data_IF_150207943742
#
_entry.id   IF_150207943742
#
_cell.length_a   1.000
_cell.length_b   1.000
_cell.length_c   1.000
_cell.angle_alpha   90.00
_cell.angle_beta   90.00
_cell.angle_gamma   90.00
#
_symmetry.space_group_name_H-M   'P 1'
#
loop_
_entity.id
_entity.type
_entity.pdbx_description
1 polymer ?
#
# COMPACT_ATOMS: atom_id res chain seq x y z
N UNK A 1 4.90 14.79 -18.01
CA UNK A 1 6.21 14.39 -17.29
C UNK A 1 6.36 13.34 -16.11
N UNK A 2 7.19 13.00 -15.95
CA UNK A 2 7.97 11.76 -15.12
C UNK A 2 8.22 12.14 -13.92
N UNK A 3 7.04 11.75 -13.14
CA UNK A 3 6.94 12.01 -12.02
C UNK A 3 8.06 11.92 -10.97
N UNK A 4 9.04 12.64 -10.14
CA UNK A 4 10.71 12.42 -9.92
C UNK A 4 10.58 12.50 -8.08
N UNK A 5 11.10 11.79 -7.53
CA UNK A 5 10.95 11.62 -5.90
C UNK A 5 12.16 11.45 -5.55
N UNK A 6 12.95 11.82 -4.01
CA UNK A 6 13.78 11.33 -4.13
C UNK A 6 14.17 11.12 -2.57
N UNK A 7 15.31 10.22 -2.75
CA UNK A 7 15.62 9.50 -1.30
C UNK A 7 16.95 9.99 -0.50
N UNK A 8 17.29 10.90 0.24
CA UNK A 8 18.73 11.49 0.60
C UNK A 8 19.53 10.48 1.67
N UNK A 9 20.55 9.89 1.40
CA UNK A 9 20.97 9.34 2.49
C UNK A 9 22.28 9.77 2.88
N UNK A 10 22.13 9.98 4.47
CA UNK A 10 22.70 11.03 5.09
C UNK A 10 23.83 9.83 6.08
N UNK A 11 25.68 9.32 5.94
CA UNK A 11 26.18 8.51 6.56
C UNK A 11 27.68 8.98 6.63
N UNK A 12 28.14 8.19 7.11
CA UNK A 12 29.69 8.26 7.26
C UNK A 12 30.38 7.09 6.90
N UNK A 13 30.96 7.18 5.56
CA UNK A 13 31.97 6.27 4.89
C UNK A 13 31.02 4.49 5.38
N UNK A 14 29.88 5.06 4.54
CA UNK A 14 28.86 3.78 4.23
C UNK A 14 28.52 4.21 2.16
N UNK A 15 29.27 4.38 1.82
CA UNK A 15 29.18 4.77 0.23
C UNK A 15 28.14 3.29 -0.27
N UNK A 16 28.59 2.22 -0.20
CA UNK A 16 28.53 0.45 -0.62
C UNK A 16 26.87 0.35 -0.16
N UNK A 17 26.66 1.21 1.09
CA UNK A 17 25.66 0.95 1.25
C UNK A 17 24.21 1.95 0.74
N UNK A 18 24.54 2.66 0.90
CA UNK A 18 23.66 3.88 -0.15
C UNK A 18 23.80 3.31 -1.31
N UNK A 19 24.86 2.68 -2.39
CA UNK A 19 24.61 1.37 -3.12
C UNK A 19 23.57 0.88 -3.45
N UNK A 20 23.77 -0.11 -2.27
CA UNK A 20 23.04 -0.99 -2.23
C UNK A 20 21.54 -0.57 -2.04
N UNK A 21 21.20 0.38 -1.35
CA UNK A 21 19.60 1.13 -1.59
C UNK A 21 19.38 1.32 -2.27
N UNK A 22 20.30 2.16 -3.40
CA UNK A 22 19.74 2.86 -4.66
C UNK A 22 19.80 1.33 -5.81
N UNK A 23 20.25 0.55 -5.86
CA UNK A 23 20.14 -0.91 -6.22
C UNK A 23 18.84 -1.31 -6.41
N UNK A 24 18.24 -1.72 -4.71
CA UNK A 24 17.00 -2.48 -4.30
C UNK A 24 15.88 -1.25 -4.60
N UNK A 25 15.90 0.06 -4.10
CA UNK A 25 14.87 0.72 -5.37
C UNK A 25 14.90 0.90 -6.38
N UNK A 26 15.61 0.67 -7.60
CA UNK A 26 15.31 0.43 -8.85
C UNK A 26 14.81 -0.96 -9.36
N UNK A 27 14.96 -1.79 -8.40
CA UNK A 27 14.83 -3.17 -8.38
C UNK A 27 13.17 -3.37 -7.92
N UNK A 28 12.49 -2.73 -6.87
CA UNK A 28 11.68 -2.77 -6.97
C UNK A 28 10.55 -2.13 -7.82
N UNK A 29 11.30 -0.86 -8.42
CA UNK A 29 10.39 0.17 -9.49
C UNK A 29 9.99 -0.91 -10.51
N UNK A 30 10.98 -1.73 -10.98
CA UNK A 30 10.92 -3.32 -11.62
C UNK A 30 9.84 -4.12 -11.32
N UNK A 31 9.84 -4.18 -9.98
CA UNK A 31 8.73 -5.20 -9.29
C UNK A 31 7.42 -5.22 -9.52
N UNK A 32 7.50 -3.34 -9.20
CA UNK A 32 6.01 -2.80 -8.99
C UNK A 32 5.48 -2.22 -10.80
N UNK A 33 6.77 -2.37 -11.72
CA UNK A 33 6.48 -2.16 -12.73
C UNK A 33 6.24 -0.63 -13.46
N UNK A 34 6.58 0.64 -12.25
CA UNK A 34 6.47 1.61 -12.65
C UNK A 34 8.28 2.26 -12.97
N UNK A 35 9.27 1.78 -13.69
CA UNK A 35 10.00 2.08 -14.02
C UNK A 35 10.13 2.98 -14.51
N UNK A 36 8.78 2.94 -15.83
CA UNK A 36 8.77 3.99 -16.99
C UNK A 36 7.94 5.06 -16.77
N UNK A 37 7.01 4.97 -15.43
CA UNK A 37 6.37 6.21 -15.05
C UNK A 37 6.24 6.79 -13.90
N UNK A 38 7.21 6.52 -13.06
CA UNK A 38 8.05 7.67 -12.34
C UNK A 38 9.50 7.30 -12.19
N UNK A 39 10.53 8.23 -11.38
CA UNK A 39 11.95 8.19 -11.01
C UNK A 39 11.79 8.36 -9.86
N UNK A 40 12.78 7.59 -9.30
CA UNK A 40 13.08 7.72 -7.82
C UNK A 40 14.76 8.05 -7.20
N UNK A 41 15.08 8.92 -7.52
CA UNK A 41 16.90 9.56 -7.22
C UNK A 41 17.32 9.23 -6.12
N UNK A 42 18.07 8.26 -6.02
CA UNK A 42 19.07 7.68 -4.53
C UNK A 42 19.89 9.06 -4.49
N UNK A 43 20.67 9.84 -3.47
CA UNK A 43 21.34 10.80 -3.21
C UNK A 43 21.56 11.04 -2.18
N UNK A 44 23.45 11.01 -2.06
CA UNK A 44 23.97 11.65 -0.67
C UNK A 44 24.01 13.35 -0.77
N UNK A 45 23.94 13.79 -1.64
CA UNK A 45 23.99 15.15 -1.73
C UNK A 45 21.98 15.77 -1.27
N UNK A 46 22.33 17.04 -0.86
CA UNK A 46 21.08 17.66 -0.50
C UNK A 46 20.03 17.44 -1.67
N UNK A 47 18.81 17.43 -1.60
CA UNK A 47 17.91 17.12 -3.13
C UNK A 47 17.25 18.38 -3.04
N UNK A 48 16.81 18.63 -4.53
CA UNK A 48 15.93 19.99 -5.07
C UNK A 48 14.86 20.22 -4.02
N UNK A 49 14.93 21.60 -3.84
CA UNK A 49 13.57 21.80 -2.78
C UNK A 49 12.08 21.71 -3.48
N UNK A 50 12.07 21.36 -5.07
CA UNK A 50 11.06 20.75 -6.02
C UNK A 50 10.49 19.45 -6.09
N UNK A 51 11.19 18.42 -5.30
CA UNK A 51 10.72 17.18 -5.33
C UNK A 51 10.35 16.68 -3.99
N UNK A 52 9.13 15.78 -4.13
CA UNK A 52 8.97 14.93 -2.57
C UNK A 52 10.38 14.25 -2.69
N UNK A 53 10.64 13.81 -0.93
CA UNK A 53 11.99 13.67 -0.84
C UNK A 53 11.82 12.87 0.68
N UNK A 54 12.66 11.66 1.12
CA UNK A 54 12.61 11.39 1.96
C UNK A 54 13.76 10.92 2.69
N UNK A 55 14.41 11.09 3.35
CA UNK A 55 15.87 10.57 4.39
C UNK A 55 15.97 9.18 4.74
N UNK A 56 17.08 9.27 4.35
CA UNK A 56 17.76 7.75 5.10
C UNK A 56 18.97 8.09 6.33
N UNK A 57 19.29 7.77 7.35
CA UNK A 57 20.52 7.92 7.73
C UNK A 57 20.60 6.29 8.47
N UNK A 58 22.15 6.40 7.85
CA UNK A 58 23.17 5.34 8.26
C UNK A 58 23.18 5.03 9.28
N UNK A 59 23.05 4.71 10.19
CA UNK A 59 23.37 4.64 11.85
C UNK A 59 24.42 3.76 12.01
N UNK A 60 25.40 4.33 12.60
CA UNK A 60 26.72 3.48 13.51
C UNK A 60 27.13 4.60 14.54
N UNK A 61 27.98 4.17 15.20
CA UNK A 61 29.03 4.81 15.94
C UNK A 61 29.91 6.19 15.52
N UNK A 62 30.14 5.76 14.21
CA UNK A 62 31.12 6.89 13.52
C UNK A 62 30.30 8.04 12.58
N UNK A 63 28.95 7.84 12.17
CA UNK A 63 27.97 8.87 11.84
C UNK A 63 27.73 9.25 12.93
N UNK A 64 27.53 9.05 13.81
CA UNK A 64 26.72 9.37 15.46
C UNK A 64 27.79 10.41 15.92
N UNK A 65 28.76 9.69 15.69
CA UNK A 65 30.12 11.02 16.63
C UNK A 65 30.26 12.11 15.61
N UNK A 66 30.06 12.28 14.13
CA UNK A 66 30.27 13.31 13.53
C UNK A 66 29.37 14.41 12.89
N UNK A 67 29.95 15.58 13.17
CA UNK A 67 29.41 17.00 13.68
C UNK A 67 28.55 17.34 12.62
N UNK A 68 29.16 16.75 11.34
CA UNK A 68 28.98 17.05 10.01
C UNK A 68 27.40 16.41 9.56
N UNK A 69 27.31 15.14 10.09
CA UNK A 69 26.17 14.54 10.04
C UNK A 69 25.23 15.02 10.81
N UNK A 70 25.62 15.46 12.25
CA UNK A 70 24.34 15.78 12.96
C UNK A 70 23.72 17.10 12.18
N UNK A 71 24.89 18.00 11.51
CA UNK A 71 24.16 19.12 10.51
C UNK A 71 23.25 19.10 9.67
N UNK A 72 23.53 17.91 8.74
CA UNK A 72 22.66 17.93 7.98
C UNK A 72 20.97 16.69 8.72
N UNK A 73 21.75 15.88 9.43
CA UNK A 73 20.05 15.46 10.43
C UNK A 73 19.48 16.86 10.53
N UNK A 74 19.98 17.86 11.13
CA UNK A 74 19.16 18.89 11.49
C UNK A 74 18.38 20.02 10.31
N UNK A 75 19.71 19.97 9.18
CA UNK A 75 19.02 20.81 8.20
C UNK A 75 17.88 20.43 7.95
N UNK A 76 17.34 18.75 7.58
CA UNK A 76 16.16 18.18 7.06
C UNK A 76 14.84 17.75 8.10
N UNK A 77 15.22 18.07 8.93
CA UNK A 77 14.42 18.09 10.25
C UNK A 77 13.42 19.50 10.17
N UNK A 78 14.30 20.63 9.84
CA UNK A 78 14.22 21.74 10.15
C UNK A 78 13.02 22.44 8.55
N UNK A 79 13.10 21.03 8.03
CA UNK A 79 12.05 21.80 6.39
C UNK A 79 10.89 20.49 6.58
N UNK A 80 10.86 19.89 7.68
CA UNK A 80 9.60 18.83 7.91
C UNK A 80 10.07 17.44 7.44
N UNK A 81 11.27 17.32 7.07
CA UNK A 81 11.43 15.97 5.66
C UNK A 81 11.59 14.98 6.50
N UNK A 82 10.94 13.75 6.71
CA UNK A 82 10.95 12.24 7.47
C UNK A 82 12.32 11.88 7.23
N UNK A 83 12.76 11.40 8.39
CA UNK A 83 14.00 10.99 8.33
C UNK A 83 14.11 9.87 9.18
N UNK A 84 14.35 8.58 8.21
CA UNK A 84 14.46 6.78 8.96
C UNK A 84 15.93 6.89 9.21
N UNK A 85 16.31 6.28 10.37
CA UNK A 85 17.06 5.89 11.31
C UNK A 85 17.20 4.30 11.03
N UNK A 86 17.99 3.64 9.67
CA UNK A 86 18.60 2.59 9.63
C UNK A 86 19.98 2.53 10.46
N UNK A 87 19.45 1.26 11.76
CA UNK A 87 20.87 0.21 12.04
C UNK A 87 20.88 -1.41 11.94
N UNK A 88 21.72 -1.74 12.24
CA UNK A 88 22.12 -2.74 12.20
C UNK A 88 21.70 -4.11 13.41
N UNK A 89 21.41 -3.43 14.83
CA UNK A 89 20.30 -4.03 15.57
C UNK A 89 19.43 -3.11 16.43
N UNK A 90 18.34 -2.54 16.43
CA UNK A 90 17.58 -2.07 17.56
C UNK A 90 18.21 -1.90 18.70
N UNK A 91 18.89 -2.99 19.22
CA UNK A 91 19.26 -3.17 20.96
C UNK A 91 19.91 -2.31 21.33
N UNK A 92 21.26 -1.80 19.47
CA UNK A 92 21.90 -0.69 20.18
C UNK A 92 21.46 0.42 19.59
N UNK A 93 20.45 0.91 19.10
CA UNK A 93 19.89 2.19 18.84
C UNK A 93 20.66 3.45 19.44
N UNK A 94 20.54 3.48 20.53
CA UNK A 94 21.31 4.81 21.73
C UNK A 94 22.69 4.98 21.24
N UNK A 95 23.20 4.11 21.28
CA UNK A 95 24.97 4.05 20.15
C UNK A 95 24.81 4.50 19.15
N UNK A 96 24.00 4.22 18.12
CA UNK A 96 24.12 4.44 16.65
C UNK A 96 23.73 5.80 16.46
N UNK A 97 22.51 5.94 16.85
CA UNK A 97 21.26 7.16 16.52
C UNK A 97 21.94 8.30 17.26
N UNK A 98 21.82 9.76 17.01
CA UNK A 98 22.01 11.01 17.48
C UNK A 98 21.25 11.52 18.55
N UNK A 99 21.12 12.10 19.55
CA UNK A 99 20.03 12.59 20.09
C UNK A 99 18.94 13.36 19.49
N UNK A 100 19.23 14.27 18.51
CA UNK A 100 18.51 15.03 18.05
C UNK A 100 17.58 14.03 17.14
N UNK A 101 17.82 13.14 16.62
CA UNK A 101 17.03 11.52 15.71
C UNK A 101 16.32 10.64 16.79
N UNK A 102 16.56 10.82 18.11
CA UNK A 102 16.10 9.65 19.22
C UNK A 102 14.39 9.77 19.04
N UNK A 103 13.79 10.50 18.91
CA UNK A 103 11.87 10.44 18.67
C UNK A 103 11.76 9.63 17.55
N UNK A 104 12.60 9.09 16.26
CA UNK A 104 12.38 8.53 15.64
C UNK A 104 12.51 6.92 15.67
N UNK A 105 11.46 5.84 15.32
CA UNK A 105 12.07 4.47 15.71
C UNK A 105 13.00 4.18 14.26
N UNK A 106 13.65 3.24 14.27
CA UNK A 106 14.68 2.72 13.58
C UNK A 106 14.05 1.29 13.07
N UNK A 107 14.61 1.46 11.99
CA UNK A 107 14.48 0.10 10.72
C UNK A 107 15.78 -0.79 10.94
N UNK A 108 16.02 -1.80 11.76
CA UNK A 108 16.85 -2.85 11.58
C UNK A 108 17.10 -3.61 10.11
N UNK A 109 18.48 -2.92 9.41
CA UNK A 109 18.75 -3.49 8.16
C UNK A 109 20.36 -4.56 8.45
N UNK A 110 19.89 -5.66 8.73
CA UNK A 110 20.68 -7.18 8.76
C UNK A 110 21.02 -7.71 7.78
N UNK A 111 20.86 -7.30 6.37
CA UNK A 111 21.48 -8.03 5.45
C UNK A 111 20.35 -7.98 4.33
N UNK A 112 20.41 -8.10 3.27
CA UNK A 112 19.37 -8.57 1.60
C UNK A 112 18.21 -8.46 1.66
N UNK A 113 17.26 -9.13 3.12
CA UNK A 113 16.18 -9.97 3.51
C UNK A 113 15.73 -8.41 4.24
N UNK A 114 16.10 -7.64 4.92
CA UNK A 114 15.14 -6.81 5.72
C UNK A 114 15.41 -6.04 4.22
N UNK A 115 16.05 -5.63 3.65
CA UNK A 115 16.23 -4.34 2.78
C UNK A 115 15.25 -4.23 1.94
N UNK A 116 14.45 -5.04 1.20
CA UNK A 116 12.68 -4.89 0.97
C UNK A 116 12.07 -4.44 1.63
N UNK A 117 11.93 -4.35 2.96
CA UNK A 117 11.23 -3.88 3.75
C UNK A 117 11.58 -2.59 4.01
N UNK A 118 12.72 -1.74 4.16
CA UNK A 118 13.37 -0.56 3.77
C UNK A 118 12.76 -0.10 2.71
N UNK A 119 12.65 -0.42 2.06
CA UNK A 119 12.41 0.26 0.61
C UNK A 119 11.01 0.40 0.39
N UNK A 120 10.12 -0.94 0.61
CA UNK A 120 9.03 -0.58 0.79
C UNK A 120 8.14 0.68 2.24
N UNK A 121 8.96 1.09 2.84
CA UNK A 121 8.58 1.85 4.15
C UNK A 121 8.87 3.37 2.96
N UNK A 122 9.97 3.24 2.87
CA UNK A 122 10.44 4.27 2.31
C UNK A 122 9.53 4.84 0.94
N UNK A 123 8.97 3.66 -0.21
CA UNK A 123 7.56 3.62 -1.05
C UNK A 123 6.47 4.61 -0.13
N UNK A 124 6.14 3.68 0.91
CA UNK A 124 4.66 4.24 1.35
C UNK A 124 4.96 5.72 2.02
N UNK A 125 6.50 6.19 2.72
CA UNK A 125 6.45 7.67 2.78
C UNK A 125 6.17 8.20 1.53
N UNK A 126 6.62 8.10 0.83
CA UNK A 126 7.00 8.56 -0.67
C UNK A 126 5.19 8.89 -1.33
N UNK A 127 4.26 7.97 -0.68
CA UNK A 127 3.03 7.35 -1.27
C UNK A 127 2.61 7.06 -3.03
N UNK A 128 4.19 6.22 -3.31
CA UNK A 128 4.26 5.62 -4.24
C UNK A 128 3.59 3.74 -3.82
N UNK A 129 3.92 3.62 -2.63
CA UNK A 129 2.92 2.23 -2.09
C UNK A 129 1.73 2.59 -0.88
N UNK A 130 1.24 2.08 -1.03
CA UNK A 130 -0.39 1.92 0.12
C UNK A 130 0.01 1.98 1.39
N UNK A 131 0.09 3.07 2.06
CA UNK A 131 0.45 3.26 3.75
C UNK A 131 -0.88 2.03 4.68
N UNK A 132 -1.94 2.13 4.14
CA UNK A 132 -2.82 1.14 4.17
C UNK A 132 -2.80 -0.23 4.05
N UNK A 133 -1.99 -1.16 4.83
CA UNK A 133 -1.77 -2.41 4.80
C UNK A 133 -2.85 -3.42 5.05
N UNK A 134 -3.64 -2.79 4.84
CA UNK A 134 -5.16 -4.09 5.47
C UNK A 134 -4.56 -5.09 4.19
N UNK A 135 -5.46 -6.41 4.67
CA UNK A 135 -5.20 -8.07 4.44
C UNK A 135 -6.91 -8.25 4.54
N UNK A 136 -7.50 -9.06 3.85
CA UNK A 136 -8.23 -10.25 3.93
C UNK A 136 -7.69 -11.32 4.19
N UNK A 137 -8.18 -11.87 5.05
CA UNK A 137 -7.81 -13.64 4.91
C UNK A 137 -9.26 -14.17 4.92
N UNK A 138 -9.13 -14.94 3.59
CA UNK A 138 -10.64 -16.34 3.46
C UNK A 138 -9.65 -17.68 3.53
N UNK A 139 -10.69 -18.24 4.15
CA UNK A 139 -10.41 -19.48 5.13
C UNK A 139 -11.91 -20.40 5.09
N UNK A 140 -11.66 -21.89 5.05
CA UNK A 140 -12.78 -22.73 5.33
C UNK A 140 -11.69 -22.35 6.86
N UNK A 141 -13.28 -22.11 7.69
CA UNK A 141 -13.13 -22.64 9.33
C UNK A 141 -12.79 -23.79 10.07
N UNK A 142 -13.21 -24.69 9.34
CA UNK A 142 -12.67 -26.54 9.45
C UNK A 142 -11.69 -26.63 9.59
N UNK A 143 -10.69 -26.27 8.87
CA UNK A 143 -9.28 -26.52 8.62
C UNK A 143 -8.33 -25.56 8.18
N UNK A 144 -8.73 -24.77 8.27
CA UNK A 144 -8.41 -23.30 7.93
C UNK A 144 -7.63 -22.11 8.88
N UNK A 145 -8.49 -22.48 10.35
CA UNK A 145 -8.82 -21.48 11.46
C UNK A 145 -7.58 -20.99 12.02
N UNK A 146 -6.94 -22.11 12.34
CA UNK A 146 -5.81 -22.00 13.19
C UNK A 146 -4.63 -21.78 12.50
N UNK A 147 -4.27 -21.56 11.45
CA UNK A 147 -3.42 -20.95 10.42
C UNK A 147 -3.64 -19.36 10.09
N UNK A 148 -5.08 -19.34 10.17
CA UNK A 148 -5.47 -17.83 9.25
C UNK A 148 -5.78 -16.58 11.11
N UNK A 149 -5.93 -17.70 12.26
CA UNK A 149 -5.70 -16.76 13.42
C UNK A 149 -3.71 -16.43 13.68
N UNK A 150 -2.97 -17.16 13.29
CA UNK A 150 -1.69 -16.86 13.29
C UNK A 150 -1.11 -15.62 12.56
N UNK A 151 -1.54 -16.31 11.07
CA UNK A 151 -1.43 -14.76 10.69
C UNK A 151 -1.65 -13.60 10.71
N UNK A 152 -3.10 -13.33 11.24
CA UNK A 152 -3.51 -12.31 12.20
C UNK A 152 -2.38 -12.13 13.28
N UNK A 153 -2.31 -12.89 13.55
CA UNK A 153 -1.29 -11.93 14.87
C UNK A 153 0.12 -11.71 14.71
N UNK A 154 0.83 -12.50 13.45
CA UNK A 154 1.91 -12.33 12.56
C UNK A 154 1.92 -11.02 11.64
N UNK A 155 1.01 -11.21 11.01
CA UNK A 155 0.80 -9.30 9.88
C UNK A 155 0.54 -8.49 10.90
N UNK A 156 -0.24 -8.45 11.42
CA UNK A 156 -0.39 -7.11 12.47
C UNK A 156 0.94 -6.74 13.39
N UNK A 157 1.83 -7.82 13.61
CA UNK A 157 3.14 -7.15 14.23
C UNK A 157 3.85 -6.60 13.02
N UNK A 158 3.72 -6.94 11.46
CA UNK A 158 4.28 -5.99 10.61
C UNK A 158 3.15 -5.06 10.19
N UNK A 159 2.66 -4.71 10.66
CA UNK A 159 1.40 -3.13 10.71
C UNK A 159 0.33 -3.95 9.58
N UNK A 160 -0.13 -4.70 9.17
CA UNK A 160 -1.11 -4.75 8.49
C UNK A 160 -1.67 -4.62 9.77
N UNK A 161 -3.30 -4.67 8.94
CA UNK A 161 -4.46 -4.33 9.36
C UNK A 161 -5.46 -5.80 8.93
N UNK A 162 -5.51 -7.08 9.75
CA UNK A 162 -5.54 -8.12 8.72
C UNK A 162 -6.98 -8.16 9.32
N UNK A 163 -8.10 -8.95 8.35
CA UNK A 163 -9.48 -9.07 8.78
C UNK A 163 -9.82 -10.29 8.34
N UNK A 164 -10.43 -11.04 9.22
CA UNK A 164 -10.58 -12.34 9.15
C UNK A 164 -12.33 -12.77 9.79
N UNK A 165 -13.10 -12.83 8.71
CA UNK A 165 -14.70 -12.85 9.25
C UNK A 165 -15.11 -12.85 10.31
N UNK A 166 -14.62 -13.88 11.19
CA UNK A 166 -15.27 -14.50 12.56
C UNK A 166 -14.96 -13.29 13.75
N UNK A 167 -14.19 -12.54 13.46
CA UNK A 167 -13.88 -11.75 14.53
C UNK A 167 -14.63 -9.97 14.86
N UNK A 168 -14.85 -9.57 13.17
CA UNK A 168 -15.19 -8.42 12.82
C UNK A 168 -16.41 -8.09 12.20
N UNK A 169 -17.43 -8.99 12.69
CA UNK A 169 -18.50 -8.88 11.99
C UNK A 169 -19.50 -9.00 13.48
N UNK A 170 -19.70 -8.00 14.07
CA UNK A 170 -21.09 -7.65 14.85
C UNK A 170 -22.48 -8.50 14.74
N UNK A 171 -22.93 -9.06 15.96
CA UNK A 171 -24.02 -9.43 16.38
C UNK A 171 -25.44 -8.35 15.53
N UNK A 172 -25.99 -8.88 15.17
CA UNK A 172 -27.35 -7.97 14.84
C UNK A 172 -27.02 -7.51 13.69
N UNK A 173 -25.52 -7.43 12.65
CA UNK A 173 -25.06 -7.04 11.76
C UNK A 173 -26.00 -7.89 10.25
N UNK A 174 -25.89 -7.16 9.03
CA UNK A 174 -25.61 -8.35 7.48
C UNK A 174 -24.56 -8.57 7.38
N UNK A 175 -23.94 -9.92 7.62
CA UNK A 175 -22.57 -10.19 7.24
C UNK A 175 -22.73 -10.44 5.88
N UNK A 176 -23.39 -10.15 5.02
CA UNK A 176 -23.08 -10.22 3.54
C UNK A 176 -22.59 -9.03 2.77
N UNK A 177 -23.49 -8.10 3.83
CA UNK A 177 -22.95 -6.30 3.31
C UNK A 177 -21.61 -6.47 4.02
N UNK A 178 -21.61 -6.45 5.38
CA UNK A 178 -20.07 -6.33 5.88
C UNK A 178 -19.23 -6.73 5.23
N UNK A 179 -18.89 -8.27 4.82
CA UNK A 179 -17.93 -9.19 3.93
C UNK A 179 -17.58 -8.46 2.56
N UNK A 180 -18.74 -7.76 1.88
CA UNK A 180 -18.20 -6.91 0.68
C UNK A 180 -17.73 -5.78 0.76
N UNK A 181 -18.39 -4.58 2.38
CA UNK A 181 -18.01 -3.73 2.17
C UNK A 181 -16.36 -4.33 2.89
N UNK A 182 -16.20 -5.29 3.58
CA UNK A 182 -14.74 -5.15 4.06
C UNK A 182 -14.02 -5.96 3.19
N UNK A 183 -14.14 -6.69 1.89
CA UNK A 183 -13.00 -6.82 0.62
C UNK A 183 -13.12 -5.25 0.10
N UNK A 184 -14.18 -4.83 -0.51
CA UNK A 184 -13.79 -3.38 -0.70
C UNK A 184 -12.95 -2.14 -0.18
N UNK A 185 -12.71 -2.51 1.34
CA UNK A 185 -11.89 -1.82 2.22
C UNK A 185 -10.96 -2.00 1.99
N UNK A 186 -10.62 -3.67 2.15
CA UNK A 186 -9.39 -4.26 2.24
C UNK A 186 -8.38 -3.93 0.77
N UNK A 187 -9.05 -4.03 -0.36
CA UNK A 187 -8.43 -4.68 -1.55
C UNK A 187 -7.56 -5.53 -1.89
N UNK A 188 -7.28 -6.08 -1.08
CA UNK A 188 -6.33 -7.58 -1.33
C UNK A 188 -7.28 -8.53 -0.31
N UNK A 189 -6.61 -9.70 -1.00
CA UNK A 189 -7.30 -10.92 -0.49
C UNK A 189 -6.07 -12.32 -0.07
N UNK A 190 -5.69 -12.68 0.98
CA UNK A 190 -4.90 -13.84 1.25
C UNK A 190 -6.22 -14.56 1.28
N UNK A 191 -5.82 -15.87 0.24
CA UNK A 191 -6.53 -17.58 0.35
C UNK A 191 -5.78 -18.25 0.56
N UNK A 192 -6.13 -18.62 1.86
CA UNK A 192 -5.42 -20.08 2.50
C UNK A 192 -6.77 -21.28 1.41
N UNK A 193 -5.84 -21.58 0.85
CA UNK A 193 -6.15 -23.02 -0.10
C UNK A 193 -5.89 -24.75 0.62
N UNK A 194 -6.85 -24.60 1.53
CA UNK A 194 -6.59 -25.92 2.17
C UNK A 194 -7.42 -26.56 1.73
N UNK A 195 -7.42 -28.13 2.58
CA UNK A 195 -7.76 -29.63 1.57
C UNK A 195 -9.46 -29.33 1.73
N UNK A 196 -9.78 -28.59 2.56
CA UNK A 196 -11.84 -28.57 2.37
C UNK A 196 -12.07 -26.85 1.97
N UNK A 197 -11.15 -25.82 1.49
CA UNK A 197 -11.59 -24.66 1.38
C UNK A 197 -12.56 -24.34 -0.02
N UNK A 198 -12.00 -25.82 -0.88
CA UNK A 198 -12.85 -25.95 -1.97
C UNK A 198 -14.68 -26.12 -1.78
N UNK A 199 -14.66 -26.52 -0.71
CA UNK A 199 -16.14 -27.13 -0.15
C UNK A 199 -17.09 -25.94 0.19
N UNK A 200 -16.41 -24.62 0.72
CA UNK A 200 -17.16 -23.47 1.17
C UNK A 200 -17.64 -22.41 -0.10
N UNK A 201 -18.80 -22.32 -0.01
CA UNK A 201 -19.84 -21.07 -0.78
C UNK A 201 -19.12 -19.64 -0.43
N UNK A 202 -18.96 -19.71 0.78
CA UNK A 202 -18.32 -18.43 1.23
C UNK A 202 -17.21 -17.70 0.64
N UNK A 203 -16.05 -19.01 0.97
CA UNK A 203 -14.94 -18.63 0.45
C UNK A 203 -14.90 -18.32 -1.22
N UNK A 204 -15.82 -18.94 -1.83
CA UNK A 204 -16.14 -18.81 -3.37
C UNK A 204 -16.37 -17.76 -3.61
N UNK A 205 -17.59 -17.06 -2.68
CA UNK A 205 -17.99 -15.77 -3.25
C UNK A 205 -17.05 -14.53 -2.99
N UNK A 206 -16.16 -14.70 -2.46
CA UNK A 206 -14.82 -14.10 -1.50
C UNK A 206 -13.68 -13.89 -2.50
N UNK A 207 -13.37 -15.32 -3.28
CA UNK A 207 -13.22 -15.47 -4.59
C UNK A 207 -13.56 -14.51 -5.99
N UNK A 208 -14.37 -14.84 -5.78
CA UNK A 208 -15.77 -14.27 -7.41
C UNK A 208 -15.36 -12.83 -6.86
N UNK A 209 -15.87 -12.32 -5.64
CA UNK A 209 -15.44 -10.90 -5.42
C UNK A 209 -14.61 -10.30 -5.95
N UNK A 210 -13.39 -11.02 -5.47
CA UNK A 210 -12.06 -10.32 -5.47
C UNK A 210 -11.29 -10.46 -6.75
N UNK A 211 -11.85 -11.10 -7.68
CA UNK A 211 -11.22 -11.22 -9.11
C UNK A 211 -12.22 -10.25 -9.95
N UNK A 212 -13.65 -10.48 -9.58
CA UNK A 212 -14.57 -9.29 -10.67
C UNK A 212 -14.01 -8.22 -10.65
N UNK A 213 -13.72 -7.71 -9.33
CA UNK A 213 -13.26 -6.09 -8.95
C UNK A 213 -12.16 -6.13 -9.00
N UNK A 214 -11.06 -6.86 -9.57
CA UNK A 214 -9.48 -7.05 -9.72
C UNK A 214 -8.65 -6.34 -8.81
N UNK A 215 -9.08 -7.09 -7.16
CA UNK A 215 -8.37 -6.64 -6.33
C UNK A 215 -7.05 -7.32 -6.18
N UNK A 216 -6.04 -7.43 -5.36
CA UNK A 216 -4.77 -7.99 -5.28
C UNK A 216 -5.31 -9.67 -4.77
N UNK A 217 -4.74 -10.20 -5.45
CA UNK A 217 -4.74 -11.56 -4.49
C UNK A 217 -3.82 -12.47 -4.51
N UNK A 218 -2.98 -13.06 -3.15
CA UNK A 218 -2.36 -14.28 -3.10
C UNK A 218 -3.05 -15.63 -2.39
N UNK A 219 -2.95 -16.73 -3.19
CA UNK A 219 -3.09 -18.08 -3.01
C UNK A 219 -2.18 -18.52 -2.19
N UNK A 220 -2.23 -19.16 -0.79
CA UNK A 220 -1.47 -19.77 -0.34
C UNK A 220 -2.17 -21.22 -0.49
N UNK A 221 -1.53 -22.03 -1.21
CA UNK A 221 -1.53 -23.51 -1.30
C UNK A 221 -1.02 -24.51 -0.32
N UNK A 222 -1.83 -25.42 0.35
CA UNK A 222 -1.69 -26.19 1.49
C UNK A 222 -0.98 -27.63 0.56
N UNK A 223 -0.16 -28.35 1.35
CA UNK A 223 0.40 -29.36 1.02
C UNK A 223 -0.79 -30.75 0.40
N UNK A 224 -0.05 -31.51 -0.60
CA UNK A 224 -0.65 -32.48 -0.71
C UNK A 224 -1.68 -32.44 -1.82
N UNK A 225 -3.03 -33.20 -1.89
CA UNK A 225 -3.74 -33.24 -2.90
C UNK A 225 -5.22 -32.16 -2.73
N UNK A 226 -5.00 -31.01 -2.96
CA UNK A 226 -5.55 -29.84 -2.57
C UNK A 226 -6.61 -29.48 -4.11
N UNK A 227 -7.92 -29.43 -4.04
CA UNK A 227 -8.00 -28.72 -5.16
C UNK A 227 -8.46 -27.11 -5.18
N UNK A 228 -8.32 -26.95 -6.36
CA UNK A 228 -8.99 -25.41 -6.79
C UNK A 228 -10.09 -25.22 -5.94
N UNK A 229 -10.05 -23.75 -5.00
CA UNK A 229 -11.29 -23.12 -4.98
C UNK A 229 -12.19 -22.70 -6.21
N UNK A 230 -13.14 -22.65 -6.60
CA UNK A 230 -14.24 -22.44 -7.51
C UNK A 230 -13.78 -20.97 -8.01
N UNK A 231 -13.57 -21.09 -9.66
CA UNK A 231 -13.07 -19.43 -9.96
C UNK A 231 -11.68 -18.73 -9.68
N UNK A 232 -10.90 -20.12 -9.01
CA UNK A 232 -9.60 -19.34 -8.38
C UNK A 232 -8.93 -20.09 -9.33
N UNK A 233 -9.37 -20.83 -11.01
CA UNK A 233 -8.43 -21.40 -11.33
C UNK A 233 -7.42 -20.68 -12.54
N UNK A 234 -5.95 -20.71 -12.61
CA UNK A 234 -5.05 -19.95 -13.11
C UNK A 234 -4.82 -18.67 -12.64
N UNK A 235 -4.93 -18.75 -11.67
CA UNK A 235 -4.37 -17.46 -10.63
C UNK A 235 -3.23 -18.27 -10.07
N UNK A 236 -1.96 -17.43 -9.96
CA UNK A 236 -0.84 -18.14 -9.17
C UNK A 236 -1.02 -18.38 -7.78
N UNK A 237 -0.33 -19.56 -7.31
CA UNK A 237 -0.48 -20.12 -5.76
C UNK A 237 1.03 -20.13 -5.54
N UNK A 238 1.16 -19.58 -4.09
CA UNK A 238 2.89 -19.78 -3.41
C UNK A 238 2.30 -21.31 -2.76
N UNK A 239 3.18 -22.25 -3.40
CA UNK A 239 2.89 -23.38 -2.83
C UNK A 239 3.63 -23.80 -1.38
N UNK A 240 2.80 -24.23 -0.31
CA UNK A 240 3.21 -24.29 1.19
C UNK A 240 3.89 -25.72 1.20
N UNK A 241 5.01 -25.77 1.22
CA UNK A 241 6.15 -27.51 1.84
C UNK A 241 5.47 -28.38 2.82
N UNK A 242 5.56 -29.55 2.66
CA UNK A 242 4.97 -30.32 3.80
C UNK A 242 5.82 -29.74 5.39
N UNK A 243 6.96 -29.54 5.19
CA UNK A 243 7.69 -29.12 6.65
C UNK A 243 7.47 -27.95 7.06
N UNK A 244 7.07 -26.98 6.17
CA UNK A 244 5.94 -25.79 6.51
C UNK A 244 4.79 -25.53 7.09
N UNK A 245 4.18 -26.92 7.21
CA UNK A 245 3.14 -26.67 8.24
C UNK A 245 3.28 -27.64 9.31
N UNK A 246 2.76 -27.50 10.73
CA UNK A 246 2.78 -28.46 11.55
C UNK A 246 1.25 -28.15 12.49
N UNK A 247 0.73 -29.54 13.37
CA UNK A 247 -0.83 -29.72 14.26
C UNK A 247 -0.05 -29.23 15.55
N UNK A 248 -0.19 -28.04 15.75
CA UNK A 248 -0.77 -27.32 16.94
C UNK A 248 -1.37 -28.17 18.43
N UNK A 249 -0.92 -27.71 19.55
CA UNK A 249 -1.39 -28.17 20.62
C UNK A 249 -3.09 -28.66 20.74
N UNK A 250 -3.68 -27.88 20.34
CA UNK A 250 -5.48 -27.52 19.64
C UNK A 250 -5.70 -28.63 18.69
N UNK A 251 -4.75 -29.00 18.05
CA UNK A 251 -5.07 -30.06 16.66
C UNK A 251 -5.62 -29.30 15.28
N UNK A 252 -5.01 -27.90 15.70
CA UNK A 252 -5.00 -26.81 14.20
C UNK A 252 -3.84 -27.17 13.30
N UNK A 253 -3.69 -27.20 12.30
CA UNK A 253 -2.54 -27.06 11.23
C UNK A 253 -2.52 -25.61 10.96
N UNK A 254 -0.93 -25.14 11.45
CA UNK A 254 -0.59 -24.21 11.60
C UNK A 254 0.92 -24.16 10.61
N UNK A 255 1.81 -22.73 10.75
CA UNK A 255 2.86 -22.89 10.17
C UNK A 255 3.74 -22.59 10.84
N UNK A 256 4.95 -23.21 10.72
CA UNK A 256 6.59 -23.11 11.42
C UNK A 256 6.94 -22.07 11.29
N UNK A 257 7.60 -21.17 11.72
CA UNK A 257 8.01 -19.60 11.94
C UNK A 257 8.64 -19.61 11.19
N UNK A 258 9.29 -20.60 10.00
CA UNK A 258 9.93 -20.42 8.64
C UNK A 258 9.04 -19.96 7.35
N UNK A 259 7.86 -21.05 7.84
CA UNK A 259 6.61 -21.51 6.62
C UNK A 259 6.37 -19.75 6.68
N UNK A 260 5.81 -19.53 7.65
CA UNK A 260 5.14 -18.35 8.23
C UNK A 260 6.01 -16.87 7.94
N UNK A 261 7.32 -16.45 8.01
CA UNK A 261 8.15 -15.36 7.53
C UNK A 261 7.65 -15.62 5.96
N UNK A 262 8.18 -16.39 5.27
CA UNK A 262 8.38 -16.50 4.20
C UNK A 262 6.46 -16.33 3.30
N UNK A 263 5.73 -17.04 3.89
CA UNK A 263 4.30 -16.06 3.73
C UNK A 263 3.97 -14.76 3.69
N UNK A 264 4.47 -14.38 4.82
CA UNK A 264 3.84 -12.74 5.26
C UNK A 264 4.93 -11.89 4.31
N UNK A 265 6.32 -12.22 3.92
CA UNK A 265 6.70 -11.75 2.98
C UNK A 265 6.55 -11.93 1.86
N UNK A 266 5.67 -12.77 1.35
CA UNK A 266 4.84 -12.92 -0.14
C UNK A 266 3.53 -12.04 -0.23
N UNK A 267 2.89 -12.19 1.10
CA UNK A 267 1.95 -11.63 1.27
C UNK A 267 2.22 -9.68 1.26
N UNK A 268 2.93 -9.22 1.70
CA UNK A 268 3.35 -8.06 1.69
C UNK A 268 4.28 -7.87 -0.17
N UNK A 269 4.68 -8.07 -0.64
CA UNK A 269 4.85 -8.27 -2.21
C UNK A 269 3.93 -8.38 -3.23
N UNK A 270 2.84 -9.09 -2.82
CA UNK A 270 1.29 -9.50 -3.64
C UNK A 270 0.61 -8.12 -3.33
N UNK A 271 0.71 -7.61 -2.46
CA UNK A 271 0.17 -6.67 -1.74
C UNK A 271 0.23 -5.61 -2.34
N UNK A 272 1.41 -5.17 -2.57
CA UNK A 272 2.39 -3.88 -2.78
C UNK A 272 1.74 -3.88 -4.38
N UNK A 273 2.06 -4.80 -5.07
CA UNK A 273 2.14 -5.11 -6.29
C UNK A 273 0.52 -5.03 -6.62
N UNK A 274 -0.27 -5.57 -6.11
CA UNK A 274 -1.88 -5.49 -6.56
C UNK A 274 -2.36 -4.21 -6.29
N UNK A 275 -2.21 -3.47 -5.05
CA UNK A 275 -2.54 -1.90 -5.15
C UNK A 275 -2.06 -0.93 -6.05
N UNK A 276 -0.64 -0.96 -6.04
CA UNK A 276 -0.02 0.08 -7.30
C UNK A 276 -0.70 -1.25 -8.56
N UNK A 277 -1.32 -1.98 -9.24
CA UNK A 277 -1.48 -2.19 -10.39
C UNK A 277 -2.70 -1.69 -10.55
N UNK A 278 -3.59 -2.15 -9.02
CA UNK A 278 -5.05 -0.96 -9.05
C UNK A 278 -5.10 0.58 -9.30
N UNK A 279 -4.31 1.16 -8.66
CA UNK A 279 -4.14 2.66 -8.55
C UNK A 279 -3.66 2.87 -10.54
N UNK A 280 -2.62 2.44 -10.93
CA UNK A 280 -2.32 2.49 -11.94
C UNK A 280 -3.60 2.15 -13.36
N UNK A 281 -4.71 1.43 -12.89
CA UNK A 281 -5.66 1.24 -13.51
C UNK A 281 -6.53 2.41 -13.80
N UNK A 282 -6.74 2.63 -12.58
CA UNK A 282 -7.77 4.11 -11.89
C UNK A 282 -6.72 5.18 -12.65
N UNK A 283 -5.88 5.78 -12.62
CA UNK A 283 -4.99 6.74 -13.63
C UNK A 283 -5.29 6.39 -14.73
N UNK A 284 -5.09 5.68 -15.42
CA UNK A 284 -4.46 5.33 -17.09
C UNK A 284 -6.26 5.24 -17.22
N UNK A 285 -7.49 5.04 -16.67
CA UNK A 285 -8.99 4.98 -17.08
C UNK A 285 -9.10 6.86 -17.00
N UNK A 286 -8.80 7.13 -16.05
CA UNK A 286 -8.82 8.48 -15.88
C UNK A 286 -8.03 9.83 -17.42
N UNK A 287 -7.05 9.08 -17.45
CA UNK A 287 -6.20 9.72 -18.69
C UNK A 287 -6.76 9.41 -19.92
N UNK A 288 -6.96 8.15 -20.37
CA UNK A 288 -8.07 7.93 -21.62
C UNK A 288 -9.07 8.15 -21.57
N UNK A 289 -9.99 8.75 -20.57
CA UNK A 289 -10.89 9.39 -20.50
C UNK A 289 -11.09 10.66 -21.03
N UNK A 290 -10.23 11.12 -20.13
CA UNK A 290 -10.00 12.68 -20.48
C UNK A 290 -9.86 13.17 -22.00
N UNK A 291 -7.73 12.01 -22.57
CA UNK A 291 -7.82 12.29 -23.80
C UNK A 291 -9.42 12.25 -24.75
N UNK A 292 -9.98 11.43 -24.68
CA UNK A 292 -10.99 11.16 -25.39
C UNK A 292 -12.06 12.18 -25.68
N UNK A 293 -11.94 12.89 -24.25
CA UNK A 293 -13.17 13.92 -24.32
C UNK A 293 -12.55 15.16 -24.84
N UNK A 294 -11.33 14.93 -25.36
CA UNK A 294 -10.38 16.37 -25.96
C UNK A 294 -9.96 17.43 -24.97
N UNK A 295 -9.89 16.74 -23.58
CA UNK A 295 -9.18 17.75 -22.90
C UNK A 295 -7.90 17.85 -23.04
N UNK A 296 -7.36 19.75 -22.84
CA UNK A 296 -6.34 20.06 -23.30
C UNK A 296 -4.90 19.22 -22.72
N UNK A 297 -5.36 19.31 -21.20
CA UNK A 297 -4.14 18.76 -20.76
C UNK A 297 -4.27 17.65 -19.53
N UNK A 298 -3.51 16.79 -18.84
CA UNK A 298 -4.05 15.65 -18.02
C UNK A 298 -2.21 15.65 -17.60
N UNK A 299 -2.10 15.81 -16.58
CA UNK A 299 -0.58 15.43 -15.90
C UNK A 299 -0.43 14.80 -14.39
N UNK A 300 0.25 14.09 -14.40
CA UNK A 300 0.42 13.29 -12.85
C UNK A 300 1.29 14.14 -11.87
N UNK A 301 0.56 14.09 -10.65
CA UNK A 301 0.56 14.84 -9.36
C UNK A 301 1.56 13.40 -8.27
N UNK A 302 1.16 13.80 -7.46
CA UNK A 302 2.23 12.71 -6.61
C UNK A 302 0.61 12.49 -6.26
N UNK A 303 1.37 11.37 -5.52
CA UNK A 303 0.05 10.07 -4.62
C UNK A 303 -0.71 9.85 -5.64
N UNK A 304 -1.30 9.45 -6.46
CA UNK A 304 -1.64 8.99 -7.85
C UNK A 304 -2.61 9.73 -7.74
N UNK A 305 -2.58 11.27 -8.09
CA UNK A 305 -3.49 12.16 -8.52
C UNK A 305 -3.43 13.14 -9.44
N UNK A 306 -4.01 12.97 -10.55
CA UNK A 306 -3.85 14.21 -11.79
C UNK A 306 -4.45 15.65 -11.55
N UNK A 307 -3.31 16.57 -12.39
CA UNK A 307 -4.07 17.93 -12.52
C UNK A 307 -4.18 18.23 -14.10
N UNK A 308 -6.05 18.08 -14.27
CA UNK A 308 -6.44 18.09 -15.77
C UNK A 308 -7.36 19.25 -15.79
N UNK A 309 -6.53 19.97 -16.89
CA UNK A 309 -6.98 20.79 -17.64
C UNK A 309 -7.97 21.06 -18.74
N UNK A 310 -9.48 21.70 -18.40
CA UNK A 310 -10.36 21.16 -19.27
C UNK A 310 -10.94 22.84 -19.74
N UNK A 311 -11.61 23.32 -20.86
CA UNK A 311 -12.06 23.91 -21.33
C UNK A 311 -12.45 25.28 -19.97
N UNK A 312 -12.88 24.36 -19.53
CA UNK A 312 -13.82 25.27 -18.30
C UNK A 312 -13.21 25.88 -16.73
N UNK A 313 -11.87 25.27 -16.84
CA UNK A 313 -10.80 25.47 -16.07
C UNK A 313 -10.05 23.71 -15.44
N UNK A 314 -9.30 24.30 -14.39
CA UNK A 314 -8.46 23.47 -13.88
C UNK A 314 -8.72 22.36 -12.69
N UNK A 315 -8.74 21.13 -12.88
CA UNK A 315 -9.13 19.88 -11.71
C UNK A 315 -7.86 19.49 -11.07
N UNK A 316 -8.08 19.33 -9.86
CA UNK A 316 -7.47 17.87 -9.34
C UNK A 316 -8.27 16.94 -8.87
N UNK A 317 -7.99 15.78 -9.59
CA UNK A 317 -8.46 14.06 -9.67
C UNK A 317 -7.87 13.79 -8.87
N UNK A 318 -8.04 13.12 -7.34
CA UNK A 318 -7.47 11.92 -6.50
C UNK A 318 -8.00 10.34 -6.52
N UNK A 319 -7.18 9.61 -6.55
CA UNK A 319 -7.72 8.35 -6.89
C UNK A 319 -7.79 7.27 -5.47
N UNK A 320 -8.73 6.59 -5.23
CA UNK A 320 -8.31 5.25 -3.82
C UNK A 320 -8.87 3.96 -4.19
N UNK A 321 -7.97 3.26 -4.19
CA UNK A 321 -8.46 1.81 -4.72
C UNK A 321 -9.31 0.64 -4.24
N UNK A 322 -9.72 1.59 -2.83
CA UNK A 322 -10.50 1.12 -1.58
C UNK A 322 -11.90 1.81 -1.72
N UNK A 323 -12.81 1.85 -0.61
CA UNK A 323 -13.89 2.41 -0.33
C UNK A 323 -12.93 3.58 0.32
N UNK A 324 -13.96 4.92 -0.09
CA UNK A 324 -13.43 5.75 -0.26
C UNK A 324 -13.67 6.46 1.20
N UNK A 325 -12.25 7.54 2.30
CA UNK A 325 -12.63 7.96 3.27
C UNK A 325 -12.71 9.39 3.42
N UNK A 326 -13.05 10.20 4.64
CA UNK A 326 -12.85 11.49 4.46
C UNK A 326 -11.49 11.59 4.54
N UNK A 327 -10.80 10.92 4.36
CA UNK A 327 -8.70 11.76 4.64
C UNK A 327 -8.82 11.43 2.88
N UNK A 328 -8.80 10.48 2.15
CA UNK A 328 -8.70 10.77 0.98
C UNK A 328 -9.96 12.34 -0.19
N UNK A 329 -10.83 12.43 0.37
CA UNK A 329 -11.52 14.01 0.28
C UNK A 329 -10.38 14.75 0.56
N UNK A 330 -10.05 14.84 2.17
CA UNK A 330 -9.45 15.97 2.60
C UNK A 330 -8.21 16.12 1.98
N UNK A 331 -7.37 15.13 1.38
CA UNK A 331 -6.45 15.06 0.58
C UNK A 331 -6.42 15.91 -0.82
N UNK A 332 -7.04 15.69 -1.68
CA UNK A 332 -7.94 16.12 -2.77
C UNK A 332 -8.02 17.42 -2.35
N UNK A 333 -8.85 18.01 -1.57
CA UNK A 333 -8.91 19.38 -1.24
C UNK A 333 -7.92 20.48 -1.16
N UNK A 334 -6.74 19.86 -0.19
CA UNK A 334 -5.60 20.07 0.34
C UNK A 334 -4.61 20.15 -1.01
N UNK A 335 -4.49 19.26 -1.56
CA UNK A 335 -3.66 19.65 -2.83
C UNK A 335 -4.34 20.88 -3.91
N UNK A 336 -5.89 20.37 -4.06
CA UNK A 336 -6.26 21.61 -4.66
C UNK A 336 -6.27 23.37 -4.60
N UNK A 337 -6.01 23.47 -2.92
CA UNK A 337 -6.24 24.55 -2.41
C UNK A 337 -4.23 24.45 -2.25
N UNK A 338 -3.56 24.36 -2.44
CA UNK A 338 -1.61 24.29 -2.30
C UNK A 338 -1.41 24.70 -4.37
N UNK A 339 -2.51 24.07 -4.99
CA UNK A 339 -2.10 24.62 -6.64
C UNK A 339 -2.79 25.91 -6.99
N UNK A 340 -4.26 26.29 -6.07
CA UNK A 340 -4.81 27.42 -6.29
C UNK A 340 -5.96 27.71 -5.27
N UNK A 341 -6.52 28.58 -4.61
CA UNK A 341 -7.61 28.48 -4.14
C UNK A 341 -8.82 28.78 -4.92
N UNK A 342 -9.63 27.53 -4.32
CA UNK A 342 -10.70 27.32 -4.89
C UNK A 342 -11.13 26.00 -6.20
N UNK A 343 -9.81 25.89 -6.33
CA UNK A 343 -9.83 24.79 -7.58
C UNK A 343 -10.96 23.32 -7.16
N UNK A 344 -11.45 23.05 -7.77
CA UNK A 344 -12.38 21.71 -7.92
C UNK A 344 -11.29 20.68 -7.53
N UNK A 345 -12.12 19.93 -6.71
CA UNK A 345 -11.47 18.30 -6.24
C UNK A 345 -12.65 17.12 -7.29
N UNK A 346 -11.83 16.13 -7.35
CA UNK A 346 -12.63 14.94 -8.02
C UNK A 346 -12.06 13.82 -6.93
N UNK A 347 -12.81 13.09 -6.36
CA UNK A 347 -12.33 11.47 -6.04
C UNK A 347 -12.86 10.46 -7.11
N UNK A 348 -11.96 9.51 -7.76
CA UNK A 348 -12.31 8.32 -8.07
C UNK A 348 -12.27 7.66 -7.61
N UNK A 349 -12.89 6.57 -7.10
CA UNK A 349 -12.97 5.23 -6.03
C UNK A 349 -13.04 4.19 -7.18
N UNK A 350 -12.79 3.00 -7.04
CA UNK A 350 -12.92 1.41 -7.05
C UNK A 350 -13.96 0.62 -6.66
N UNK A 351 -14.51 1.41 -5.66
CA UNK A 351 -15.45 0.99 -5.04
C UNK A 351 -16.94 0.42 -5.33
N UNK A 352 -17.69 -0.48 -6.23
CA UNK A 352 -18.59 -0.67 -6.81
C UNK A 352 -19.73 -0.43 -5.86
N UNK A 353 -20.28 -0.16 -4.81
CA UNK A 353 -21.25 0.24 -4.13
C UNK A 353 -20.80 0.60 -2.64
N UNK A 354 -21.22 2.35 -2.29
CA UNK A 354 -21.04 2.90 -1.29
C UNK A 354 -22.74 2.41 -0.60
N UNK A 355 -22.54 2.26 0.41
CA UNK A 355 -23.22 2.14 1.52
C UNK A 355 -24.32 3.08 1.99
N UNK A 356 -25.56 3.60 1.78
CA UNK A 356 -26.49 4.44 2.15
C UNK A 356 -25.67 5.50 3.05
N UNK A 357 -25.10 4.92 4.24
CA UNK A 357 -24.35 5.59 5.54
C UNK A 357 -23.32 6.31 5.01
N UNK A 358 -22.56 5.50 4.21
CA UNK A 358 -20.99 5.98 4.03
C UNK A 358 -21.08 7.47 2.98
N UNK A 359 -22.10 7.06 1.92
CA UNK A 359 -22.44 7.98 1.12
C UNK A 359 -23.14 8.92 1.65
N UNK A 360 -23.67 9.28 2.58
CA UNK A 360 -24.33 10.25 2.82
C UNK A 360 -23.04 11.19 4.04
N UNK A 361 -22.12 10.20 4.49
CA UNK A 361 -21.08 10.99 5.99
C UNK A 361 -20.40 11.50 4.77
N UNK A 362 -19.58 10.77 3.58
CA UNK A 362 -18.72 11.97 2.48
C UNK A 362 -19.78 12.99 2.29
N UNK A 363 -21.00 12.95 1.91
CA UNK A 363 -21.37 13.76 1.07
C UNK A 363 -21.33 14.81 2.10
N UNK A 364 -21.81 14.95 3.30
CA UNK A 364 -21.14 15.80 4.74
C UNK A 364 -20.02 16.43 4.59
N UNK A 365 -19.13 15.50 4.47
CA UNK A 365 -17.62 15.87 4.57
C UNK A 365 -17.23 16.69 3.10
N UNK A 366 -18.23 16.44 2.23
CA UNK A 366 -17.74 17.45 0.74
C UNK A 366 -18.21 18.65 0.93
N UNK A 367 -19.19 18.54 1.64
CA UNK A 367 -20.36 19.58 2.07
C UNK A 367 -19.74 21.65 1.98
N UNK A 368 -20.11 22.48 1.33
CA UNK A 368 -19.43 23.71 1.15
C UNK A 368 -17.74 23.63 0.47
N UNK A 369 -17.43 22.60 0.17
CA UNK A 369 -16.40 22.22 -0.58
C UNK A 369 -16.67 22.02 -2.07
N UNK A 370 -15.49 22.19 -3.46
CA UNK A 370 -15.94 21.83 -4.53
C UNK A 370 -15.55 20.59 -4.97
N UNK A 371 -16.10 19.75 -3.96
CA UNK A 371 -15.27 18.38 -3.87
C UNK A 371 -16.21 17.44 -4.27
N UNK A 372 -16.28 16.53 -5.33
CA UNK A 372 -16.83 15.36 -5.83
C UNK A 372 -16.53 14.10 -5.78
N UNK A 373 -17.04 13.23 -5.79
CA UNK A 373 -16.93 12.11 -5.92
C UNK A 373 -17.43 10.84 -6.66
N UNK A 374 -17.22 9.90 -7.63
CA UNK A 374 -17.23 9.19 -8.38
C UNK A 374 -16.67 7.77 -8.61
N UNK A 375 -17.63 6.78 -8.87
CA UNK A 375 -16.85 5.21 -9.07
C UNK A 375 -16.12 5.17 -10.62
N UNK A 376 -15.41 4.45 -10.52
CA UNK A 376 -14.64 4.15 -11.43
C UNK A 376 -15.32 4.07 -12.92
N UNK A 377 -16.43 3.06 -13.03
CA UNK A 377 -16.99 3.41 -14.29
C UNK A 377 -17.90 4.72 -14.74
N UNK A 378 -17.60 5.52 -14.09
CA UNK A 378 -18.51 6.59 -14.40
C UNK A 378 -17.76 7.58 -15.03
N UNK A 379 -16.16 7.66 -14.91
CA UNK A 379 -14.87 8.06 -15.52
C UNK A 379 -15.35 8.79 -17.05
N UNK A 380 -15.76 8.17 -17.94
CA UNK A 380 -15.63 8.48 -19.05
C UNK A 380 -17.10 9.01 -19.25
N UNK A 381 -18.11 9.16 -18.55
CA UNK A 381 -19.39 9.84 -18.73
C UNK A 381 -19.36 11.30 -17.66
N UNK A 382 -18.23 11.19 -17.35
CA UNK A 382 -17.99 12.48 -16.63
C UNK A 382 -17.44 13.11 -17.47
N UNK A 383 -16.30 12.97 -18.09
CA UNK A 383 -15.62 14.10 -19.04
C UNK A 383 -16.67 14.36 -20.48
N UNK A 384 -17.37 14.09 -20.52
CA UNK A 384 -18.45 13.77 -21.98
C UNK A 384 -19.72 14.75 -21.61
N UNK A 385 -19.92 15.17 -20.35
CA UNK A 385 -21.47 15.65 -20.40
C UNK A 385 -21.22 17.09 -20.21
N UNK A 386 -20.12 17.97 -19.76
CA UNK A 386 -19.81 19.16 -20.02
C UNK A 386 -20.02 19.02 -18.46
N UNK A 387 -18.70 19.73 -17.34
CA UNK A 387 -19.45 19.90 -15.88
C UNK A 387 -20.31 21.46 -15.50
#
# INVERSE_FOLDING_TARGET
MTTTYGIRVIHKGREGDAGTISQAVAQELLTLGLHRSLTVTVSESRTSDTNPHVCVYLGDATAKADPDIADEIAYELNRGTTIFPLVDDLGHFSAQVPKILAFANAIAWNGQESLGRVVRVLFEELGIEDRQRKVFISHRRDDGLGAAEQLHDRLTHFGFQPFIDRFAIREGADVQSEIANALEDHAFLLLLETPLAHTSDWVYDEVDYALSHTMGVLIARWPGDVQDVPGSSGIPRLQIGETEIVTDEHNFDVFTEAGLDRLVSRVEEAHALGLVRRRRMLVKSIEEAARAAGVASCVSLQDWRLLVETAEGRIVVGTTPRLPTASDLQEVDEVAAEIGAELPGLLVHSARLLSDRLSRHLQWVSGGRRMSMIPENAVGGWWTRGN
#
